data_IF_159435371114
#
_entry.id   IF_159435371114
#
_cell.length_a   1.000
_cell.length_b   1.000
_cell.length_c   1.000
_cell.angle_alpha   90.00
_cell.angle_beta   90.00
_cell.angle_gamma   90.00
#
_symmetry.space_group_name_H-M   'P 1'
#
loop_
_entity.id
_entity.type
_entity.pdbx_description
1 polymer ?
#
# COMPACT_ATOMS: atom_id res chain seq x y z
N UNK A 1 31.49 -72.79 11.64
CA UNK A 1 31.54 -72.04 12.57
C UNK A 1 31.48 -70.80 11.38
N UNK A 2 30.13 -70.60 11.16
CA UNK A 2 30.04 -68.97 9.60
C UNK A 2 29.62 -67.61 10.38
N UNK A 3 30.40 -67.12 10.48
CA UNK A 3 30.54 -65.40 11.00
C UNK A 3 29.64 -64.45 9.86
N UNK A 4 28.49 -64.72 10.62
CA UNK A 4 27.49 -63.47 9.76
C UNK A 4 27.77 -62.35 10.12
N UNK A 5 28.89 -61.48 9.10
CA UNK A 5 28.87 -60.06 9.26
C UNK A 5 27.51 -59.30 8.86
N UNK A 6 27.22 -58.66 10.07
CA UNK A 6 26.31 -57.61 10.31
C UNK A 6 26.29 -56.55 9.56
N UNK A 7 26.13 -56.25 8.13
CA UNK A 7 26.12 -54.78 7.56
C UNK A 7 25.69 -53.81 7.85
N UNK A 8 25.40 -52.44 8.80
CA UNK A 8 24.62 -51.40 9.12
C UNK A 8 24.62 -50.62 8.21
N UNK A 9 23.50 -50.32 7.13
CA UNK A 9 23.09 -49.55 6.38
C UNK A 9 22.87 -48.52 6.92
N UNK A 10 23.40 -47.16 7.34
CA UNK A 10 22.97 -45.91 8.26
C UNK A 10 22.21 -45.60 6.63
N UNK A 11 21.15 -45.20 6.74
CA UNK A 11 20.76 -44.46 5.75
C UNK A 11 20.55 -42.73 6.15
N UNK A 12 21.32 -42.08 5.46
CA UNK A 12 21.90 -40.52 6.04
C UNK A 12 20.17 -40.08 5.48
N UNK A 13 19.77 -39.39 6.30
CA UNK A 13 18.42 -38.35 5.87
C UNK A 13 18.97 -37.24 5.77
N UNK A 14 19.27 -36.72 5.08
CA UNK A 14 20.16 -35.24 4.89
C UNK A 14 18.39 -34.60 5.03
N UNK A 15 18.31 -33.45 6.13
CA UNK A 15 16.99 -32.44 5.96
C UNK A 15 17.07 -31.82 4.75
N UNK A 16 15.94 -32.35 3.98
CA UNK A 16 15.52 -31.02 3.21
C UNK A 16 15.27 -29.82 3.52
N UNK A 17 15.67 -28.66 3.96
CA UNK A 17 15.23 -27.74 4.35
C UNK A 17 14.66 -27.46 3.16
N UNK A 18 13.27 -27.36 2.70
CA UNK A 18 12.38 -26.72 1.74
C UNK A 18 12.34 -25.14 2.43
N UNK A 19 13.26 -23.93 1.79
CA UNK A 19 13.36 -22.66 2.14
C UNK A 19 12.21 -22.11 0.90
N UNK A 20 10.78 -21.73 2.23
CA UNK A 20 9.42 -21.20 1.50
C UNK A 20 10.13 -19.93 1.39
N UNK A 21 10.47 -19.73 0.14
CA UNK A 21 11.14 -18.27 -0.33
C UNK A 21 9.61 -17.24 -0.77
N UNK A 22 8.53 -17.62 0.29
CA UNK A 22 7.71 -16.38 -0.33
C UNK A 22 7.91 -15.19 -0.09
N UNK A 23 7.25 -14.31 -0.79
CA UNK A 23 7.42 -12.42 -0.82
C UNK A 23 7.23 -12.31 0.71
N UNK A 24 8.13 -11.64 1.01
CA UNK A 24 8.12 -10.83 2.40
C UNK A 24 7.53 -9.52 2.48
N UNK A 25 6.28 -9.73 3.41
CA UNK A 25 5.75 -7.99 3.27
C UNK A 25 6.56 -6.78 3.02
N UNK A 26 6.86 -5.82 2.43
CA UNK A 26 6.97 -4.46 2.25
C UNK A 26 6.25 -3.14 3.49
N UNK A 27 6.89 -2.56 3.48
CA UNK A 27 6.67 -0.96 4.32
C UNK A 27 6.87 0.12 3.20
N UNK A 28 5.49 0.91 3.41
CA UNK A 28 5.98 2.64 2.70
C UNK A 28 5.72 3.51 4.19
N UNK A 29 6.55 4.58 4.84
CA UNK A 29 5.45 5.40 5.41
C UNK A 29 5.82 6.96 4.67
N UNK A 30 5.28 7.68 4.42
CA UNK A 30 5.35 8.82 4.47
C UNK A 30 4.32 9.85 4.52
N UNK A 31 4.77 11.04 5.07
CA UNK A 31 4.44 12.39 5.94
C UNK A 31 4.37 13.39 4.97
N UNK A 32 4.00 14.57 5.38
CA UNK A 32 3.78 15.80 4.94
C UNK A 32 2.95 16.77 5.95
N UNK A 33 3.68 18.08 6.34
CA UNK A 33 3.13 18.86 6.84
C UNK A 33 2.69 19.99 6.30
N UNK A 34 1.29 20.37 6.14
CA UNK A 34 0.51 21.31 5.58
C UNK A 34 -0.07 22.73 6.28
N UNK A 35 0.22 23.90 5.90
CA UNK A 35 -0.27 24.77 6.66
C UNK A 35 -1.85 25.01 6.02
N UNK A 36 -2.14 23.93 7.11
CA UNK A 36 -4.10 24.61 6.73
C UNK A 36 -4.35 23.52 8.52
N UNK A 37 -5.12 24.06 8.83
CA UNK A 37 -5.64 23.08 10.08
C UNK A 37 -6.40 21.76 9.60
N UNK A 38 -6.39 20.68 10.56
CA UNK A 38 -6.69 19.44 10.52
C UNK A 38 -7.77 19.12 9.76
N UNK A 39 -8.89 19.95 10.54
CA UNK A 39 -10.50 19.90 9.44
C UNK A 39 -10.41 20.68 8.19
N UNK A 40 -9.84 21.88 7.92
CA UNK A 40 -9.35 21.88 6.58
C UNK A 40 -8.65 20.62 5.61
N UNK A 41 -7.78 20.18 6.28
CA UNK A 41 -7.08 18.91 5.52
C UNK A 41 -8.04 17.78 5.30
N UNK A 42 -8.50 17.44 6.45
CA UNK A 42 -9.23 16.38 6.44
C UNK A 42 -10.36 16.38 5.40
N UNK A 43 -10.98 17.38 5.68
CA UNK A 43 -12.21 17.96 4.37
C UNK A 43 -12.08 17.69 2.98
N UNK A 44 -10.66 17.84 2.50
CA UNK A 44 -9.69 17.93 1.33
C UNK A 44 -9.89 16.32 1.25
N UNK A 45 -9.73 15.34 2.38
CA UNK A 45 -9.23 13.81 1.62
C UNK A 45 -10.75 12.96 2.18
N UNK A 46 -11.26 13.23 3.29
CA UNK A 46 -11.84 13.05 3.83
C UNK A 46 -13.31 11.95 3.08
N UNK A 47 -13.62 12.33 1.85
CA UNK A 47 -14.19 11.49 0.53
C UNK A 47 -13.24 10.42 -0.01
N UNK A 48 -13.58 8.91 0.03
CA UNK A 48 -12.83 8.24 -0.11
C UNK A 48 -12.86 7.91 -1.93
N UNK A 49 -13.59 8.41 -2.43
CA UNK A 49 -13.69 8.08 -4.24
C UNK A 49 -13.19 9.74 -4.81
N UNK A 50 -12.84 10.63 -3.92
CA UNK A 50 -12.53 11.85 -4.95
C UNK A 50 -11.36 12.13 -4.84
N UNK A 51 -9.91 11.40 -4.70
CA UNK A 51 -8.40 10.93 -4.63
C UNK A 51 -8.23 12.16 -5.61
N UNK A 52 -8.92 11.66 -6.84
CA UNK A 52 -8.21 12.04 -8.46
C UNK A 52 -8.32 13.66 -8.04
N UNK A 53 -9.14 14.60 -7.11
CA UNK A 53 -9.13 15.97 -6.80
C UNK A 53 -7.64 16.79 -6.54
N UNK A 54 -7.01 15.35 -5.69
CA UNK A 54 -5.63 16.13 -4.84
C UNK A 54 -4.60 15.32 -5.51
N UNK A 55 -4.29 14.20 -5.81
CA UNK A 55 -3.08 13.32 -5.96
C UNK A 55 -3.24 13.08 -7.82
N UNK A 56 -2.19 13.42 -7.74
CA UNK A 56 -1.26 14.04 -9.47
C UNK A 56 -1.49 12.93 -10.31
N UNK A 57 -0.96 11.79 -9.71
CA UNK A 57 -1.09 10.22 -10.39
C UNK A 57 -2.39 9.72 -10.70
N UNK A 58 -3.31 10.40 -10.40
CA UNK A 58 -4.53 9.49 -10.21
C UNK A 58 -5.97 10.55 -11.47
N UNK A 59 -5.39 10.09 -12.61
CA UNK A 59 -6.19 10.71 -13.43
C UNK A 59 -8.27 11.00 -13.49
N UNK A 60 -8.51 9.78 -13.03
CA UNK A 60 -9.39 9.59 -12.36
C UNK A 60 -10.17 8.76 -11.34
N UNK A 61 -11.07 9.09 -10.58
CA UNK A 61 -11.69 8.52 -9.43
C UNK A 61 -12.84 8.51 -9.48
N UNK A 62 -13.66 7.16 -9.29
CA UNK A 62 -15.25 6.66 -9.08
C UNK A 62 -15.35 6.21 -8.39
N UNK A 63 -16.70 5.81 -7.43
CA UNK A 63 -16.69 5.10 -6.40
C UNK A 63 -18.16 4.92 -5.82
N UNK A 64 -18.66 4.49 -5.01
CA UNK A 64 -20.19 4.39 -4.84
C UNK A 64 -20.11 5.04 -3.31
N UNK A 65 -19.70 5.84 -3.37
CA UNK A 65 -20.04 7.63 -2.28
C UNK A 65 -20.01 6.99 -0.81
N UNK A 66 -19.89 6.07 -0.32
CA UNK A 66 -19.81 5.23 0.81
C UNK A 66 -18.38 5.85 1.38
N UNK A 67 -18.08 6.25 2.96
CA UNK A 67 -17.57 6.34 3.51
C UNK A 67 -17.57 5.74 4.71
N UNK A 68 -17.78 4.37 4.35
CA UNK A 68 -17.77 3.41 5.49
C UNK A 68 -16.71 2.22 5.09
N UNK A 69 -16.69 1.02 5.53
CA UNK A 69 -16.06 -0.54 5.74
C UNK A 69 -17.31 -0.76 4.52
N UNK A 70 -16.58 -1.78 3.38
CA UNK A 70 -16.85 -1.97 2.22
C UNK A 70 -16.71 -0.86 0.94
N UNK A 71 -17.20 0.45 1.62
CA UNK A 71 -17.13 1.42 0.35
C UNK A 71 -16.16 0.74 -0.47
N UNK A 72 -16.71 1.19 -1.44
CA UNK A 72 -15.46 0.92 -2.91
C UNK A 72 -15.00 1.99 -3.83
N UNK A 73 -13.73 2.32 -4.18
CA UNK A 73 -13.91 3.52 -5.45
C UNK A 73 -12.21 2.23 -6.80
N UNK A 74 -12.74 3.14 -7.68
CA UNK A 74 -11.82 2.82 -8.78
C UNK A 74 -10.92 4.32 -9.59
N UNK A 75 -10.05 3.80 -9.23
CA UNK A 75 -8.88 5.06 -9.61
C UNK A 75 -8.33 4.45 -11.07
N UNK A 76 -8.60 5.35 -12.29
CA UNK A 76 -7.64 5.39 -13.14
C UNK A 76 -6.27 6.05 -12.97
N UNK A 77 -4.79 5.80 -13.38
CA UNK A 77 -3.50 6.10 -13.38
C UNK A 77 -3.57 7.07 -14.51
N UNK A 78 -2.25 7.73 -14.55
CA UNK A 78 -1.95 8.86 -15.30
C UNK A 78 -1.37 7.68 -16.55
N UNK A 79 -1.45 6.41 -16.49
CA UNK A 79 -0.91 5.64 -17.48
C UNK A 79 -2.14 5.22 -18.19
N UNK A 80 -2.92 5.50 -17.31
CA UNK A 80 -4.22 4.91 -18.12
C UNK A 80 -5.21 3.27 -17.35
N UNK A 81 -4.36 2.68 -16.80
CA UNK A 81 -4.10 1.33 -16.42
C UNK A 81 -5.39 1.81 -14.92
N UNK A 82 -5.93 0.70 -14.17
CA UNK A 82 -7.13 1.14 -13.48
C UNK A 82 -6.96 0.11 -11.81
N UNK A 83 -7.20 0.34 -10.88
CA UNK A 83 -7.15 0.25 -9.36
C UNK A 83 -8.27 0.10 -9.10
N UNK A 84 -9.14 -0.95 -8.26
CA UNK A 84 -10.18 -0.71 -7.35
C UNK A 84 -9.49 -1.18 -5.95
N UNK A 85 -10.19 -0.28 -5.22
CA UNK A 85 -9.85 -0.43 -3.83
C UNK A 85 -11.08 -0.46 -2.90
N UNK A 86 -11.19 -1.14 -1.87
CA UNK A 86 -12.14 -0.86 -0.61
C UNK A 86 -11.64 -0.41 0.81
N UNK A 87 -12.94 0.34 1.22
CA UNK A 87 -12.81 0.86 2.55
C UNK A 87 -12.69 0.03 3.83
N UNK A 88 -11.84 -0.21 4.53
CA UNK A 88 -11.95 -1.74 5.87
C UNK A 88 -12.52 -0.80 6.88
N UNK A 89 -11.91 0.64 7.50
CA UNK A 89 -12.40 1.41 8.60
C UNK A 89 -12.12 2.97 8.36
N UNK A 90 -13.05 3.80 8.41
CA UNK A 90 -13.53 4.95 8.09
C UNK A 90 -13.53 5.68 9.95
N UNK A 91 -13.05 6.74 10.19
CA UNK A 91 -13.51 7.33 11.47
C UNK A 91 -13.34 8.90 11.08
N UNK A 92 -14.21 9.62 11.10
CA UNK A 92 -14.19 11.26 11.05
C UNK A 92 -14.12 11.79 12.26
N UNK A 93 -13.89 10.99 13.60
CA UNK A 93 -13.65 11.72 15.17
C UNK A 93 -11.87 11.83 14.53
N UNK A 94 -11.46 10.35 14.24
CA UNK A 94 -9.89 10.48 14.46
C UNK A 94 -9.12 10.64 13.01
N UNK A 95 -10.19 11.17 12.03
CA UNK A 95 -9.63 11.67 10.67
C UNK A 95 -8.39 10.73 10.14
N UNK A 96 -9.07 9.62 9.97
CA UNK A 96 -8.31 8.75 9.69
C UNK A 96 -9.14 7.32 8.41
N UNK A 97 -8.68 7.01 7.39
CA UNK A 97 -9.40 5.82 7.22
C UNK A 97 -8.19 4.52 6.42
N UNK A 98 -8.87 3.74 6.65
CA UNK A 98 -8.10 1.93 5.86
C UNK A 98 -8.70 1.82 4.78
N UNK A 99 -7.40 1.07 4.30
CA UNK A 99 -8.03 0.70 2.62
C UNK A 99 -7.01 -0.16 2.10
N UNK A 100 -7.74 -1.23 1.58
CA UNK A 100 -7.18 -2.17 0.61
C UNK A 100 -7.12 -2.11 -0.89
N UNK A 101 -6.01 -3.08 -1.47
CA UNK A 101 -6.03 -3.16 -3.19
C UNK A 101 -7.45 -4.45 -3.05
N UNK A 102 -8.67 -4.28 -3.91
CA UNK A 102 -9.42 -5.17 -4.09
C UNK A 102 -9.13 -5.95 -5.26
N UNK A 103 -8.66 -5.62 -6.30
CA UNK A 103 -8.09 -6.14 -7.75
C UNK A 103 -7.04 -5.51 -8.49
N UNK A 104 -6.10 -6.86 -8.09
CA UNK A 104 -4.71 -6.77 -8.29
C UNK A 104 -4.65 -5.97 -9.85
N UNK A 105 -3.78 -5.63 -9.92
CA UNK A 105 -2.90 -4.54 -11.43
C UNK A 105 -1.72 -4.14 -11.59
N UNK A 106 -1.08 -5.45 -11.73
CA UNK A 106 0.44 -4.74 -11.88
C UNK A 106 0.85 -3.72 -12.80
N UNK A 107 0.25 -3.81 -13.65
CA UNK A 107 0.29 -2.44 -14.80
C UNK A 107 0.53 -1.50 -14.15
N UNK A 108 -0.41 -1.27 -12.39
CA UNK A 108 -0.83 0.20 -12.54
C UNK A 108 0.22 0.24 -11.57
N UNK A 109 0.21 -0.52 -10.35
CA UNK A 109 1.85 -0.47 -9.59
C UNK A 109 2.51 -1.56 -9.62
N UNK A 110 3.17 -1.60 -9.20
CA UNK A 110 4.15 -2.88 -9.16
C UNK A 110 3.96 -4.07 -7.73
N UNK A 111 2.79 -3.88 -7.31
CA UNK A 111 2.38 -4.69 -6.59
C UNK A 111 1.06 -5.71 -6.19
N UNK A 112 0.96 -7.07 -5.45
CA UNK A 112 0.17 -7.72 -5.76
C UNK A 112 -0.94 -7.67 -4.52
N UNK A 113 -0.81 -6.94 -3.55
CA UNK A 113 -1.85 -6.94 -2.55
C UNK A 113 -1.17 -5.71 -1.78
N UNK A 114 -2.23 -4.56 -1.15
CA UNK A 114 -1.73 -3.77 0.01
C UNK A 114 -2.85 -3.51 0.89
N UNK A 115 -2.29 -2.79 1.94
CA UNK A 115 -3.08 -2.49 2.97
C UNK A 115 -2.69 -0.77 3.64
N UNK A 116 -3.42 0.25 3.08
CA UNK A 116 -2.94 1.69 3.75
C UNK A 116 -3.55 2.16 5.02
N UNK A 117 -2.95 3.31 5.82
CA UNK A 117 -3.67 3.50 6.54
C UNK A 117 -3.57 5.25 6.29
N UNK A 118 -4.47 6.23 6.35
CA UNK A 118 -4.38 7.26 5.97
C UNK A 118 -4.90 8.36 7.05
N UNK A 119 -3.83 8.80 7.71
CA UNK A 119 -4.53 10.15 8.78
C UNK A 119 -3.93 11.10 8.76
N UNK A 120 -4.93 12.31 9.79
CA UNK A 120 -4.10 13.76 9.47
C UNK A 120 -4.07 14.00 11.17
N UNK A 121 -3.25 14.48 11.52
CA UNK A 121 -3.04 14.84 13.03
C UNK A 121 -2.49 16.40 12.74
N UNK A 122 -2.88 17.16 14.28
CA UNK A 122 -1.88 18.64 14.58
C UNK A 122 -1.09 18.49 14.08
N UNK A 123 -0.71 19.37 13.74
CA UNK A 123 1.27 19.95 13.48
C UNK A 123 1.27 20.97 14.37
N UNK A 124 2.64 21.29 14.59
CA UNK A 124 3.41 22.45 15.86
C UNK A 124 2.44 23.35 16.32
N UNK A 125 1.73 23.59 15.27
CA UNK A 125 0.57 24.83 15.90
C UNK A 125 -0.78 24.81 15.26
N UNK A 126 -1.78 25.31 15.61
CA UNK A 126 -3.12 25.18 15.22
C UNK A 126 -3.88 25.36 13.85
N UNK A 127 -2.70 26.08 12.99
CA UNK A 127 -2.94 26.45 11.68
C UNK A 127 -2.42 25.42 10.68
N UNK A 128 -1.49 24.35 11.30
CA UNK A 128 -0.81 23.22 10.61
C UNK A 128 -1.76 22.01 10.86
N UNK A 129 -1.31 21.03 9.97
CA UNK A 129 -1.78 19.64 9.91
C UNK A 129 -0.60 19.03 9.56
N UNK A 130 -0.49 17.83 9.93
CA UNK A 130 0.13 16.52 9.59
C UNK A 130 -0.22 15.44 8.85
N UNK A 131 -0.35 15.39 7.63
CA UNK A 131 -0.95 14.01 6.57
C UNK A 131 0.03 12.96 6.38
N UNK A 132 0.12 11.60 7.38
CA UNK A 132 0.93 10.43 7.51
C UNK A 132 0.13 9.88 6.48
N UNK A 133 0.27 8.51 5.57
CA UNK A 133 0.38 7.17 4.78
C UNK A 133 0.87 6.01 5.12
N UNK A 134 0.73 5.54 5.73
CA UNK A 134 1.54 4.09 6.34
C UNK A 134 1.07 3.00 5.32
N UNK A 135 1.64 1.86 4.65
CA UNK A 135 1.56 0.64 3.84
C UNK A 135 1.94 -0.37 4.42
N UNK A 136 1.05 -1.74 4.23
CA UNK A 136 1.66 -3.05 3.80
C UNK A 136 1.36 -3.42 2.95
N UNK A 137 2.91 -4.20 1.74
CA UNK A 137 1.97 -4.37 0.79
C UNK A 137 3.27 -5.50 0.46
N UNK A 138 2.75 -6.48 -0.86
CA UNK A 138 3.49 -7.65 -0.89
C UNK A 138 4.03 -7.14 -2.98
N UNK A 139 5.25 -7.37 -3.09
CA UNK A 139 5.72 -7.05 -4.41
C UNK A 139 4.80 -7.99 -5.73
N UNK A 140 4.58 -7.35 -6.97
CA UNK A 140 3.94 -7.86 -8.28
C UNK A 140 3.83 -9.05 -8.16
N UNK A 141 4.89 -9.57 -8.50
CA UNK A 141 5.29 -11.32 -8.39
C UNK A 141 5.62 -11.95 -7.26
N UNK A 142 4.40 -12.91 -6.93
CA UNK A 142 5.08 -13.31 -5.49
C UNK A 142 6.04 -15.02 -6.12
N UNK A 143 6.55 -15.02 -7.05
CA UNK A 143 7.05 -16.11 -7.10
C UNK A 143 8.55 -15.70 -6.40
N UNK A 144 9.19 -17.52 -6.73
CA UNK A 144 10.64 -17.43 -6.39
C UNK A 144 11.71 -16.20 -6.96
N UNK A 145 11.42 -16.41 -8.37
CA UNK A 145 12.21 -15.40 -9.16
C UNK A 145 11.19 -14.37 -9.93
N UNK A 146 11.25 -13.30 -9.61
CA UNK A 146 10.30 -12.03 -10.30
C UNK A 146 11.27 -11.31 -11.13
N UNK A 147 10.70 -10.87 -12.12
CA UNK A 147 11.15 -10.12 -12.68
C UNK A 147 11.63 -8.83 -11.99
N UNK A 148 13.16 -7.51 -12.20
CA UNK A 148 13.25 -6.76 -11.84
C UNK A 148 12.03 -5.55 -11.83
N UNK A 149 11.29 -5.66 -12.91
CA UNK A 149 9.86 -4.71 -12.73
C UNK A 149 9.01 -4.90 -11.77
N UNK A 150 9.24 -6.49 -11.23
CA UNK A 150 7.46 -7.01 -10.47
C UNK A 150 8.42 -7.19 -8.71
N UNK A 151 9.87 -6.63 -9.02
CA UNK A 151 10.78 -7.40 -7.54
C UNK A 151 10.27 -6.43 -6.16
N UNK A 152 10.80 -6.86 -5.03
CA UNK A 152 10.48 -5.88 -3.96
C UNK A 152 11.04 -4.31 -4.02
N UNK A 153 12.06 -4.14 -4.82
CA UNK A 153 13.01 -2.79 -4.64
C UNK A 153 11.66 -1.76 -5.60
N UNK A 154 11.60 -2.40 -7.02
CA UNK A 154 10.60 -2.07 -7.78
C UNK A 154 8.91 -1.49 -6.96
N UNK A 155 8.87 -1.83 -6.02
CA UNK A 155 7.30 -2.16 -5.61
C UNK A 155 7.67 -1.18 -4.51
N UNK A 156 8.49 -1.43 -3.72
CA UNK A 156 9.03 0.12 -2.80
C UNK A 156 8.81 1.24 -3.41
N UNK A 157 9.57 1.55 -4.44
CA UNK A 157 10.02 2.55 -5.35
C UNK A 157 8.78 2.65 -5.98
N UNK A 158 7.88 2.66 -6.08
CA UNK A 158 6.89 2.42 -6.74
C UNK A 158 5.87 3.14 -6.10
N UNK A 159 5.59 2.23 -4.45
CA UNK A 159 4.74 2.90 -3.27
C UNK A 159 5.19 3.68 -3.00
N UNK A 160 6.08 4.47 -2.67
CA UNK A 160 6.78 5.71 -1.98
C UNK A 160 6.42 6.44 -3.09
N UNK A 161 6.84 6.57 -4.61
CA UNK A 161 6.56 8.14 -5.16
C UNK A 161 5.29 7.93 -5.34
N UNK A 162 4.51 6.71 -5.33
CA UNK A 162 2.98 7.30 -5.28
C UNK A 162 2.36 7.76 -4.18
N UNK A 163 2.73 7.47 -2.91
CA UNK A 163 2.37 8.28 -1.98
C UNK A 163 2.64 9.35 -1.79
N UNK A 164 4.12 9.97 -2.15
CA UNK A 164 4.59 11.49 -2.26
C UNK A 164 3.99 12.19 -2.88
N UNK A 165 4.11 11.56 -4.22
CA UNK A 165 3.23 12.84 -5.24
C UNK A 165 2.07 13.47 -4.82
N UNK A 166 1.71 12.44 -4.09
CA UNK A 166 -0.12 12.31 -3.65
C UNK A 166 0.18 13.48 -2.08
N UNK A 167 0.59 13.13 -1.35
CA UNK A 167 0.74 14.04 -0.58
C UNK A 167 1.13 15.43 -0.83
N UNK A 168 2.61 15.79 -1.59
CA UNK A 168 2.56 16.66 -2.29
C UNK A 168 1.36 17.81 -3.05
N UNK A 169 0.64 16.48 -3.61
CA UNK A 169 -0.23 17.46 -4.48
C UNK A 169 -1.27 18.04 -3.90
N UNK A 170 -2.13 17.28 -2.33
CA UNK A 170 -2.33 17.85 -2.16
C UNK A 170 -2.03 18.97 -1.22
N UNK A 171 -0.77 18.97 -0.58
CA UNK A 171 -0.15 20.19 0.10
C UNK A 171 -0.27 21.32 -0.79
N UNK A 172 -0.17 21.27 -2.30
CA UNK A 172 0.35 22.38 -3.22
C UNK A 172 -1.77 22.70 -3.48
N UNK A 173 -2.29 21.80 -3.66
CA UNK A 173 -3.99 22.09 -3.16
C UNK A 173 -4.55 22.97 -2.25
N UNK A 174 -3.65 23.18 -0.79
CA UNK A 174 -4.07 23.79 0.36
C UNK A 174 -3.41 24.67 0.61
N UNK A 175 -2.54 24.85 0.27
CA UNK A 175 -1.37 26.02 0.43
C UNK A 175 -1.20 27.20 -0.43
N UNK A 176 -2.25 26.96 -1.42
CA UNK A 176 -2.86 28.22 -2.65
C UNK A 176 -3.23 29.16 -2.40
#
# INVERSE_FOLDING_TARGET
MKHLSKTLLILLLAPFTAEAHGPTPQKAKEQVTINASVDKTWEAIKQFDTISSWHPDVKASSGDGKNAADGTRTLTLQNGEQIVESLDYYSDKDHEYNYRLKTENVKALPVSSYTNNIQVTAGDDTTSSVVTVKSRFYRGDTGNTPPETLSDPAAVKAMNAFFKNGLEGLKKRLEK
#
